data_IF_178817826076
#
_entry.id   IF_178817826076
#
_cell.length_a   1.000
_cell.length_b   1.000
_cell.length_c   1.000
_cell.angle_alpha   90.00
_cell.angle_beta   90.00
_cell.angle_gamma   90.00
#
_symmetry.space_group_name_H-M   'P 1'
#
loop_
_entity.id
_entity.type
_entity.pdbx_description
1 polymer ?
#
# COMPACT_ATOMS: atom_id res chain seq x y z
N UNK A 1 -13.28 -13.11 39.00
CA UNK A 1 -12.90 -12.04 38.21
C UNK A 1 -11.17 -12.22 37.46
N UNK A 2 -11.55 -12.79 36.18
CA UNK A 2 -9.96 -12.88 35.46
C UNK A 2 -10.01 -11.99 34.48
N UNK A 3 -9.08 -10.64 34.75
CA UNK A 3 -8.80 -10.38 34.20
C UNK A 3 -7.53 -10.35 33.15
N UNK A 4 -7.93 -11.19 31.68
CA UNK A 4 -6.68 -11.49 31.02
C UNK A 4 -6.42 -10.56 30.05
N UNK A 5 -5.03 -9.55 30.86
CA UNK A 5 -4.27 -8.57 30.45
C UNK A 5 -3.46 -9.30 28.85
N UNK A 6 -4.06 -9.30 27.57
CA UNK A 6 -3.13 -10.17 26.69
C UNK A 6 -1.69 -9.41 26.48
N UNK A 7 -0.96 -9.97 27.05
CA UNK A 7 0.54 -8.93 26.96
C UNK A 7 0.34 -8.77 24.98
N UNK A 8 0.75 -7.53 24.44
CA UNK A 8 1.42 -7.35 23.29
C UNK A 8 2.72 -7.39 23.46
N UNK A 9 3.09 -8.60 22.95
CA UNK A 9 4.65 -8.49 22.48
C UNK A 9 5.06 -7.52 21.91
N UNK A 10 5.71 -6.25 21.92
CA UNK A 10 6.22 -5.22 21.94
C UNK A 10 7.33 -5.66 20.21
N UNK A 11 7.52 -7.18 20.15
CA UNK A 11 8.57 -7.60 19.05
C UNK A 11 8.15 -7.99 17.86
N UNK A 12 7.16 -8.05 17.57
CA UNK A 12 6.53 -7.95 16.16
C UNK A 12 5.98 -7.19 14.92
N UNK A 13 5.45 -5.92 15.75
CA UNK A 13 5.29 -4.70 14.45
C UNK A 13 6.55 -3.64 14.07
N UNK A 14 7.66 -4.14 15.03
CA UNK A 14 9.06 -3.38 14.80
C UNK A 14 9.00 -4.36 12.86
N UNK A 15 9.60 -5.27 13.22
CA UNK A 15 9.98 -6.45 12.13
C UNK A 15 8.90 -6.23 10.76
N UNK A 16 7.53 -5.93 10.88
CA UNK A 16 6.75 -5.90 9.92
C UNK A 16 7.01 -4.93 9.06
N UNK A 17 6.73 -3.66 10.19
CA UNK A 17 7.17 -2.64 9.10
C UNK A 17 8.15 -2.03 8.60
N UNK A 18 9.43 -2.90 9.04
CA UNK A 18 11.10 -2.37 8.27
C UNK A 18 10.31 -3.24 6.87
N UNK A 19 9.93 -4.56 6.60
CA UNK A 19 9.93 -5.86 4.98
C UNK A 19 8.52 -4.26 4.90
N UNK A 20 7.73 -3.73 5.40
CA UNK A 20 6.77 -3.03 4.30
C UNK A 20 7.69 -1.86 3.83
N UNK A 21 8.21 -1.26 4.19
CA UNK A 21 8.99 0.36 3.81
C UNK A 21 10.22 -0.27 2.72
N UNK A 22 10.59 -1.24 2.87
CA UNK A 22 12.04 -1.85 2.05
C UNK A 22 10.89 -2.15 0.87
N UNK A 23 9.78 -3.13 1.23
CA UNK A 23 8.99 -3.03 -0.01
C UNK A 23 8.20 -1.71 -0.84
N UNK A 24 8.34 -0.75 -0.35
CA UNK A 24 7.77 0.43 -0.84
C UNK A 24 8.72 1.29 -1.35
N UNK A 25 10.08 1.07 -0.76
CA UNK A 25 11.17 1.37 -1.46
C UNK A 25 11.62 0.92 -2.65
N UNK A 26 11.94 -0.31 -2.96
CA UNK A 26 11.95 -0.97 -4.05
C UNK A 26 10.86 -0.98 -5.40
N UNK A 27 9.70 -0.85 -4.80
CA UNK A 27 8.70 -0.70 -6.24
C UNK A 27 8.84 1.28 -6.29
N UNK A 28 9.15 2.07 -5.24
CA UNK A 28 9.18 3.46 -6.09
C UNK A 28 10.41 3.31 -6.63
N UNK A 29 11.47 2.77 -6.56
CA UNK A 29 12.89 2.60 -7.58
C UNK A 29 12.63 2.28 -8.92
N UNK A 30 11.84 0.87 -8.90
CA UNK A 30 10.80 -0.05 -10.28
C UNK A 30 10.22 1.29 -11.05
N UNK A 31 9.81 2.42 -10.64
CA UNK A 31 9.05 3.89 -11.46
C UNK A 31 10.00 4.47 -12.26
N UNK A 32 11.53 4.31 -11.98
CA UNK A 32 12.40 4.60 -12.88
C UNK A 32 12.88 4.04 -14.06
N UNK A 33 12.57 2.72 -14.08
CA UNK A 33 12.65 1.68 -15.52
C UNK A 33 11.38 1.81 -16.25
N UNK A 34 10.54 2.59 -16.12
CA UNK A 34 9.34 1.96 -16.89
C UNK A 34 9.01 2.80 -17.81
N UNK A 35 8.06 2.63 -19.05
CA UNK A 35 7.63 3.44 -19.71
C UNK A 35 6.24 4.87 -19.28
N UNK A 36 6.15 6.27 -19.85
CA UNK A 36 4.73 6.67 -19.67
C UNK A 36 3.50 6.39 -19.23
N UNK A 37 3.81 5.21 -20.30
CA UNK A 37 2.25 4.51 -20.51
C UNK A 37 1.83 3.30 -19.03
N UNK A 38 3.16 2.97 -18.46
CA UNK A 38 3.03 2.08 -17.79
C UNK A 38 2.74 3.04 -16.41
N UNK A 39 3.29 3.82 -16.34
CA UNK A 39 3.36 5.16 -15.20
C UNK A 39 2.38 5.28 -15.07
N UNK A 40 1.62 5.90 -16.26
CA UNK A 40 0.18 6.29 -16.37
C UNK A 40 -0.90 4.96 -15.69
N UNK A 41 -0.72 3.79 -16.43
CA UNK A 41 -2.02 2.45 -15.93
C UNK A 41 -1.45 2.46 -14.46
N UNK A 42 -0.69 2.50 -14.03
CA UNK A 42 -0.09 2.04 -12.48
C UNK A 42 -0.78 3.53 -11.64
N UNK A 43 -0.39 4.23 -11.79
CA UNK A 43 -1.47 5.83 -11.20
C UNK A 43 -2.75 5.50 -11.07
N UNK A 44 -3.43 4.84 -12.44
CA UNK A 44 -4.81 4.87 -12.50
C UNK A 44 -5.22 3.82 -11.63
N UNK A 45 -4.68 2.98 -11.88
CA UNK A 45 -5.30 1.84 -10.82
C UNK A 45 -5.11 1.75 -9.11
N UNK A 46 -3.81 2.66 -8.81
CA UNK A 46 -3.43 3.35 -7.13
C UNK A 46 -4.28 4.15 -7.14
N UNK A 47 -5.02 4.99 -8.06
CA UNK A 47 -5.92 6.10 -8.02
C UNK A 47 -7.64 5.51 -7.55
N UNK A 48 -7.54 4.51 -8.12
CA UNK A 48 -8.71 3.69 -8.34
C UNK A 48 -9.19 3.25 -6.58
N UNK A 49 -7.63 2.51 -6.21
CA UNK A 49 -7.49 2.01 -4.80
C UNK A 49 -7.95 2.93 -3.92
N UNK A 50 -7.43 4.01 -4.04
CA UNK A 50 -7.70 5.17 -3.01
C UNK A 50 -9.43 5.80 -3.16
N UNK A 51 -9.84 5.44 -4.24
CA UNK A 51 -11.45 5.81 -4.27
C UNK A 51 -12.36 5.15 -3.87
N UNK A 52 -12.05 3.50 -4.02
CA UNK A 52 -13.17 2.42 -3.47
C UNK A 52 -12.72 1.28 -2.51
N UNK A 53 -11.47 1.67 -1.89
CA UNK A 53 -10.85 1.01 -0.44
C UNK A 53 -11.56 1.95 0.45
N UNK A 54 -12.17 1.39 1.82
CA UNK A 54 -11.58 1.87 2.51
C UNK A 54 -11.20 1.31 3.98
N UNK A 55 -10.05 1.86 3.74
CA UNK A 55 -9.23 0.53 5.10
C UNK A 55 -9.94 1.00 6.71
N UNK A 56 -10.22 1.47 6.79
CA UNK A 56 -10.93 0.68 8.00
C UNK A 56 -12.17 0.01 8.08
N UNK A 57 -12.57 -0.41 7.07
CA UNK A 57 -13.95 -1.34 6.62
C UNK A 57 -13.20 -2.72 5.42
N UNK A 58 -11.74 -3.58 5.91
CA UNK A 58 -11.21 -4.47 4.95
C UNK A 58 -12.11 -5.17 4.20
N UNK A 59 -13.30 -5.46 5.40
CA UNK A 59 -14.17 -6.67 4.91
C UNK A 59 -15.22 -7.09 3.80
N UNK A 60 -15.36 -5.15 3.77
CA UNK A 60 -16.05 -5.21 2.59
C UNK A 60 -15.44 -4.65 0.87
N UNK A 61 -14.10 -5.19 0.99
CA UNK A 61 -13.87 -5.01 -0.42
C UNK A 61 -14.25 -5.89 -1.66
N UNK A 62 -14.36 -5.30 -2.53
CA UNK A 62 -15.05 -6.44 -3.95
C UNK A 62 -13.86 -7.33 -4.15
N UNK A 63 -13.62 -8.29 -5.03
CA UNK A 63 -12.95 -9.28 -5.66
C UNK A 63 -11.98 -8.70 -6.19
N UNK A 64 -12.57 -7.72 -7.48
CA UNK A 64 -11.84 -6.80 -8.47
C UNK A 64 -10.89 -5.82 -7.65
N UNK A 65 -11.42 -5.62 -6.38
CA UNK A 65 -10.79 -4.22 -5.54
C UNK A 65 -9.05 -5.44 -4.48
N UNK A 66 -9.31 -6.64 -4.30
CA UNK A 66 -8.50 -7.84 -4.23
C UNK A 66 -7.76 -8.22 -4.80
N UNK A 67 -7.81 -7.86 -6.34
CA UNK A 67 -6.80 -8.53 -7.25
C UNK A 67 -6.23 -7.07 -7.58
N UNK A 68 -6.44 -6.02 -7.24
CA UNK A 68 -5.31 -5.04 -7.43
C UNK A 68 -4.76 -4.74 -6.24
N UNK A 69 -5.44 -4.80 -5.06
CA UNK A 69 -4.30 -4.92 -4.06
C UNK A 69 -2.99 -6.01 -3.84
N UNK A 70 -3.38 -6.96 -4.74
CA UNK A 70 -2.37 -8.20 -4.57
C UNK A 70 -1.12 -7.48 -5.11
N UNK A 71 -1.62 -7.31 -6.80
CA UNK A 71 -0.63 -6.76 -7.83
C UNK A 71 0.36 -5.46 -7.08
N UNK A 72 -0.31 -4.90 -5.98
CA UNK A 72 0.59 -3.92 -5.43
C UNK A 72 1.39 -4.04 -3.76
N UNK A 73 0.91 -5.37 -3.26
CA UNK A 73 1.27 -6.09 -2.22
C UNK A 73 0.70 -5.15 -1.19
N UNK A 74 -0.45 -4.32 -1.60
CA UNK A 74 -0.77 -3.30 -0.15
C UNK A 74 -1.94 -4.24 0.20
N UNK A 75 -2.58 -5.61 0.36
CA UNK A 75 -3.17 -6.26 0.97
C UNK A 75 -2.49 -6.93 2.26
N UNK A 76 -1.10 -7.02 2.20
CA UNK A 76 0.00 -7.44 3.46
C UNK A 76 -0.27 -6.18 3.97
N UNK A 77 -0.62 -5.27 4.34
CA UNK A 77 -0.53 -3.85 5.07
C UNK A 77 -2.14 -3.48 6.12
N UNK A 78 -2.88 -4.13 5.61
CA UNK A 78 -4.45 -4.35 6.17
C UNK A 78 -4.44 -4.36 7.19
N UNK A 79 -3.20 -4.44 7.93
CA UNK A 79 -3.99 -4.77 9.46
C UNK A 79 -4.28 -3.62 9.86
N UNK A 80 -3.40 -2.27 9.82
CA UNK A 80 -3.00 -1.05 10.16
C UNK A 80 -3.83 -0.16 9.19
N UNK A 81 -4.66 1.06 9.46
CA UNK A 81 -5.66 1.48 7.98
C UNK A 81 -4.81 2.85 7.79
N UNK A 82 -3.78 3.38 9.14
CA UNK A 82 -2.60 4.33 8.61
C UNK A 82 -1.12 3.65 7.88
N UNK A 83 -0.78 2.56 8.43
CA UNK A 83 0.04 2.17 7.42
C UNK A 83 0.06 2.05 6.31
N UNK A 84 -1.24 0.99 5.91
CA UNK A 84 -2.10 0.90 4.64
C UNK A 84 -1.95 2.51 3.59
N UNK A 85 -2.21 3.40 4.11
CA UNK A 85 -3.08 4.60 3.87
C UNK A 85 -1.94 5.79 3.45
N UNK A 86 -0.79 5.76 3.96
CA UNK A 86 0.43 6.21 4.01
C UNK A 86 1.68 5.53 3.36
N UNK A 87 1.81 4.27 2.93
CA UNK A 87 2.30 3.16 1.93
C UNK A 87 1.62 3.44 0.53
N UNK A 88 0.51 3.35 0.11
CA UNK A 88 -0.42 3.92 -0.69
C UNK A 88 0.05 5.57 -1.22
N UNK A 89 -0.48 6.42 -0.42
CA UNK A 89 0.11 7.76 -0.74
C UNK A 89 1.40 8.00 -1.10
N UNK A 90 2.17 7.30 -0.62
CA UNK A 90 4.01 7.58 -0.52
C UNK A 90 4.22 6.99 -2.18
N UNK A 91 3.53 5.28 -2.86
CA UNK A 91 3.87 5.05 -3.93
C UNK A 91 2.97 5.97 -4.81
N UNK A 92 1.78 6.26 -4.85
CA UNK A 92 0.94 7.16 -5.13
C UNK A 92 1.71 8.68 -5.73
N UNK A 93 2.33 8.80 -4.71
CA UNK A 93 2.99 10.37 -4.64
C UNK A 93 4.50 9.86 -5.83
N UNK A 94 5.38 9.19 -5.65
CA UNK A 94 6.32 8.58 -6.54
C UNK A 94 6.05 8.28 -7.92
N UNK A 95 5.05 7.68 -8.19
CA UNK A 95 4.74 7.14 -9.56
C UNK A 95 4.30 8.82 -10.01
N UNK A 96 3.20 9.46 -9.56
CA UNK A 96 2.85 10.89 -10.06
C UNK A 96 3.92 11.86 -10.25
N UNK A 97 5.16 11.63 -9.24
CA UNK A 97 6.31 12.38 -9.65
C UNK A 97 6.64 12.03 -10.66
N UNK A 98 7.40 10.78 -10.98
CA UNK A 98 7.60 9.74 -12.49
C UNK A 98 6.97 10.42 -13.71
N UNK A 99 5.85 10.05 -13.83
CA UNK A 99 4.87 10.29 -14.36
C UNK A 99 5.02 12.29 -15.09
N UNK A 100 5.25 12.71 -14.42
CA UNK A 100 5.11 14.60 -14.64
C UNK A 100 6.45 14.82 -15.02
N UNK A 101 7.62 13.93 -14.50
CA UNK A 101 9.01 14.22 -14.79
C UNK A 101 9.45 13.68 -16.79
N UNK A 102 8.71 13.22 -17.12
CA UNK A 102 8.10 12.52 -18.34
C UNK A 102 7.57 13.42 -19.67
N UNK A 103 7.05 14.42 -19.19
CA UNK A 103 6.03 15.26 -19.68
C UNK A 103 7.10 16.55 -20.41
#
# INVERSE_FOLDING_TARGET
MQNTLTEISPGQESHQTDEHQKFVIEMIEKFGDLTKEELSTIKDELQQICLEFDPYQPQQISQELKTSLKKYRLDEMLENPFTFTNNLLRILTSVETEYKLRS
#
